data_IF_040462809311
#
_entry.id   IF_040462809311
#
_cell.length_a   1.000
_cell.length_b   1.000
_cell.length_c   1.000
_cell.angle_alpha   90.00
_cell.angle_beta   90.00
_cell.angle_gamma   90.00
#
_symmetry.space_group_name_H-M   'P 1'
#
loop_
_entity.id
_entity.type
_entity.pdbx_description
1 polymer ?
#
# COMPACT_ATOMS: atom_id res chain seq x y z
N UNK A 1 -1.90 -16.43 2.78
CA UNK A 1 -0.35 -16.31 3.04
C UNK A 1 -0.78 -14.81 4.18
N UNK A 2 -0.32 -14.72 5.50
CA UNK A 2 -0.36 -14.01 6.43
C UNK A 2 1.12 -13.56 6.44
N UNK A 3 1.53 -12.06 5.69
CA UNK A 3 3.26 -11.69 6.06
C UNK A 3 3.57 -10.80 7.20
N UNK A 4 4.56 -10.75 7.28
CA UNK A 4 5.04 -10.59 8.60
C UNK A 4 4.66 -8.39 8.09
N UNK A 5 4.02 -7.81 8.98
CA UNK A 5 3.56 -6.65 9.17
C UNK A 5 5.04 -5.86 10.07
N UNK A 6 5.83 -5.48 9.49
CA UNK A 6 6.38 -4.62 9.89
C UNK A 6 6.57 -3.29 10.75
N UNK A 7 5.17 -3.17 11.57
CA UNK A 7 4.83 -1.98 12.24
C UNK A 7 3.65 -1.94 11.60
N UNK A 8 3.41 -2.23 10.10
CA UNK A 8 2.08 -1.70 9.67
C UNK A 8 0.92 -2.53 9.43
N UNK A 9 -0.22 -1.80 9.83
CA UNK A 9 -1.54 -2.20 9.65
C UNK A 9 -1.64 -2.45 8.24
N UNK A 10 -1.81 -3.32 7.75
CA UNK A 10 -2.28 -3.43 6.24
C UNK A 10 -3.74 -3.73 5.95
N UNK A 11 -4.82 -3.68 7.01
CA UNK A 11 -6.07 -3.49 7.07
C UNK A 11 -6.69 -2.38 6.87
N UNK A 12 -6.02 -1.76 7.10
CA UNK A 12 -6.69 0.02 6.75
C UNK A 12 -5.84 0.64 5.14
N UNK A 13 -6.20 1.45 4.91
CA UNK A 13 -5.70 2.40 3.84
C UNK A 13 -4.81 3.58 4.35
N UNK A 14 -3.74 3.46 3.84
CA UNK A 14 -2.75 4.99 4.28
C UNK A 14 -2.55 6.04 3.04
N UNK A 15 -3.42 7.47 3.34
CA UNK A 15 -3.51 8.44 2.81
C UNK A 15 -2.30 8.65 2.20
N UNK A 16 -1.66 9.02 1.25
CA UNK A 16 -0.26 9.21 0.22
C UNK A 16 0.04 10.21 0.80
N UNK A 17 -0.61 11.69 0.86
CA UNK A 17 -0.49 12.80 1.13
C UNK A 17 0.54 13.08 2.97
N UNK A 18 -0.19 12.20 3.66
CA UNK A 18 0.04 12.49 5.07
C UNK A 18 1.05 11.02 5.11
N UNK A 19 1.28 10.08 4.43
CA UNK A 19 2.10 9.18 4.50
C UNK A 19 2.94 8.43 3.21
N UNK A 20 3.89 9.15 2.54
CA UNK A 20 4.10 9.38 1.30
C UNK A 20 5.00 8.00 1.23
N UNK A 21 5.48 7.49 0.03
CA UNK A 21 6.37 6.29 0.33
C UNK A 21 7.67 6.76 0.26
N UNK A 22 8.29 5.53 1.56
CA UNK A 22 9.73 5.89 2.57
C UNK A 22 10.24 5.65 1.08
N UNK A 23 10.20 4.56 0.45
CA UNK A 23 11.34 4.72 -1.17
C UNK A 23 9.90 4.42 -2.45
N UNK A 24 10.12 5.16 -2.97
CA UNK A 24 8.93 5.34 -4.48
C UNK A 24 8.83 4.23 -5.07
N UNK A 25 7.66 3.42 -5.65
CA UNK A 25 7.34 2.58 -6.18
C UNK A 25 7.35 0.98 -5.24
N UNK A 26 8.17 1.38 -4.11
CA UNK A 26 7.83 -0.09 -3.09
C UNK A 26 7.09 0.17 -1.97
N UNK A 27 6.85 -1.35 -2.23
CA UNK A 27 5.51 -1.13 -0.78
C UNK A 27 6.40 -1.32 0.84
N UNK A 28 5.84 -0.09 1.55
CA UNK A 28 6.80 0.58 2.45
C UNK A 28 6.82 -1.11 3.79
N UNK A 29 6.08 -2.00 3.87
CA UNK A 29 6.33 -2.83 4.65
C UNK A 29 6.86 -4.12 3.99
N UNK A 30 6.87 -4.72 2.52
CA UNK A 30 7.61 -5.99 1.87
C UNK A 30 8.41 -4.93 0.63
N UNK A 31 9.02 -4.19 0.90
CA UNK A 31 9.63 -3.92 -0.86
C UNK A 31 9.45 -4.06 -1.72
N UNK A 32 7.86 -4.62 -1.96
CA UNK A 32 8.25 -5.11 -3.54
C UNK A 32 7.46 -3.95 -4.01
N UNK A 33 7.03 -4.76 -5.91
CA UNK A 33 6.74 -3.61 -6.57
C UNK A 33 6.23 -3.70 -7.21
N UNK A 34 5.38 -4.55 -7.00
CA UNK A 34 3.64 -5.01 -7.77
C UNK A 34 3.03 -4.63 -7.43
N UNK A 35 1.62 -4.21 -7.85
CA UNK A 35 0.84 -3.27 -7.62
C UNK A 35 -0.34 -4.21 -8.46
N UNK A 36 -1.67 -4.00 -7.01
CA UNK A 36 -3.44 -3.68 -7.92
C UNK A 36 -3.47 -2.50 -7.80
N UNK A 37 -3.99 -2.19 -8.82
CA UNK A 37 -4.33 -0.64 -8.86
C UNK A 37 -6.42 -0.53 -9.37
N UNK A 38 -6.76 0.38 -8.24
CA UNK A 38 -8.01 0.52 -8.52
C UNK A 38 -8.76 1.60 -8.20
N UNK A 39 -9.69 2.29 -8.76
CA UNK A 39 -10.35 3.40 -8.17
C UNK A 39 -11.87 3.23 -7.72
N UNK A 40 -12.11 4.13 -6.82
CA UNK A 40 -13.06 4.03 -5.72
C UNK A 40 -13.66 5.19 -5.35
N UNK A 41 -14.70 5.88 -5.52
CA UNK A 41 -15.28 6.76 -5.25
C UNK A 41 -14.31 8.01 -5.85
N UNK A 42 -14.03 8.00 -7.12
CA UNK A 42 -12.44 9.34 -7.27
C UNK A 42 -11.23 9.22 -6.67
N UNK A 43 -11.12 8.21 -5.68
CA UNK A 43 -9.33 8.30 -5.21
C UNK A 43 -9.11 6.97 -5.84
N UNK A 44 -7.58 6.86 -6.08
CA UNK A 44 -7.18 5.99 -6.64
C UNK A 44 -6.60 5.52 -5.44
N UNK A 45 -6.77 4.25 -5.29
CA UNK A 45 -6.25 2.98 -4.90
C UNK A 45 -5.28 1.85 -5.45
N UNK A 46 -3.84 2.37 -4.69
CA UNK A 46 -2.61 0.84 -4.91
C UNK A 46 -2.68 -0.07 -3.86
N UNK A 47 -2.92 -1.27 -4.10
CA UNK A 47 -2.75 -2.63 -3.14
C UNK A 47 -1.50 -3.23 -3.66
N UNK A 48 -0.46 -3.40 -2.67
CA UNK A 48 0.21 -4.08 -3.00
C UNK A 48 -0.05 -5.50 -3.35
N UNK A 49 0.29 -6.09 -4.47
CA UNK A 49 0.30 -7.97 -4.40
C UNK A 49 0.53 -8.71 -3.64
N UNK A 50 1.41 -8.68 -2.99
CA UNK A 50 2.48 -9.51 -2.07
C UNK A 50 1.71 -9.48 -0.24
N UNK A 51 1.44 -8.60 0.44
CA UNK A 51 1.14 -7.80 1.43
C UNK A 51 -0.20 -7.09 1.47
N UNK A 52 -1.13 -7.00 0.59
CA UNK A 52 -2.04 -6.36 0.94
C UNK A 52 -2.15 -4.74 1.64
N UNK A 53 -1.24 -4.29 1.62
CA UNK A 53 -1.14 -2.79 1.80
C UNK A 53 -1.49 -1.85 0.87
N UNK A 54 -2.28 -1.09 1.61
CA UNK A 54 -3.29 -0.15 0.88
C UNK A 54 -2.70 1.34 0.91
N UNK A 55 -2.60 2.39 -0.36
CA UNK A 55 -2.70 3.53 -0.03
C UNK A 55 -3.79 4.21 -1.20
N UNK A 56 -4.15 5.44 -0.58
CA UNK A 56 -4.89 5.95 -1.58
C UNK A 56 -3.83 7.31 -2.04
N UNK A 57 -3.82 7.29 -3.51
CA UNK A 57 -3.15 8.52 -4.05
C UNK A 57 -3.76 9.39 -4.84
#
# INVERSE_FOLDING_TARGET
MEYETKGYDTTIVYDYKEYPDVHHGRCDNCDYTLFKSSVKDGIFLRECRRCGMKKSI
#
